data_IF_788986295848
#
_entry.id   IF_788986295848
#
_cell.length_a   1.000
_cell.length_b   1.000
_cell.length_c   1.000
_cell.angle_alpha   90.00
_cell.angle_beta   90.00
_cell.angle_gamma   90.00
#
_symmetry.space_group_name_H-M   'P 1'
#
loop_
_entity.id
_entity.type
_entity.pdbx_description
1 polymer ?
#
# COMPACT_ATOMS: atom_id res chain seq x y z
N UNK A 1 9.87 -18.13 -7.35
CA UNK A 1 9.15 -18.26 -8.71
C UNK A 1 8.94 -16.86 -8.67
N UNK A 2 8.50 -16.30 -10.19
CA UNK A 2 8.01 -14.37 -9.97
C UNK A 2 6.12 -15.05 -9.62
N UNK A 3 5.86 -13.87 -9.02
CA UNK A 3 4.21 -13.91 -9.02
C UNK A 3 3.78 -13.49 -10.68
N UNK A 4 3.12 -14.72 -10.56
CA UNK A 4 1.73 -14.61 -11.57
C UNK A 4 0.54 -14.19 -12.17
N UNK A 5 0.41 -12.47 -11.70
CA UNK A 5 -1.19 -12.19 -11.19
C UNK A 5 -1.46 -11.00 -12.51
N UNK A 6 -2.37 -11.23 -12.64
CA UNK A 6 -2.96 -10.25 -13.75
C UNK A 6 -4.67 -9.36 -12.86
N UNK A 7 -5.09 -8.74 -13.03
CA UNK A 7 -7.01 -8.03 -12.77
C UNK A 7 -6.99 -6.88 -13.84
N UNK A 8 -7.85 -7.17 -14.13
CA UNK A 8 -8.70 -6.00 -15.02
C UNK A 8 -8.95 -4.45 -13.71
N UNK A 9 -9.42 -4.89 -12.66
CA UNK A 9 -10.13 -3.93 -12.07
C UNK A 9 -9.23 -4.32 -10.65
N UNK A 10 -9.09 -3.38 -9.93
CA UNK A 10 -8.44 -3.43 -8.72
C UNK A 10 -9.19 -2.32 -7.61
N UNK A 11 -9.39 -2.82 -6.89
CA UNK A 11 -9.66 -1.98 -5.66
C UNK A 11 -8.67 -2.26 -4.88
N UNK A 12 -7.47 -0.87 -4.32
CA UNK A 12 -6.20 -0.65 -3.73
C UNK A 12 -7.27 0.06 -2.46
N UNK A 13 -7.77 -0.76 -1.03
CA UNK A 13 -8.09 -0.07 0.12
C UNK A 13 -6.75 0.69 0.54
N UNK A 14 -6.47 1.50 0.96
CA UNK A 14 -5.67 2.35 2.02
C UNK A 14 -6.10 1.93 3.54
N UNK A 15 -5.68 2.14 4.45
CA UNK A 15 -5.60 2.36 6.14
C UNK A 15 -6.31 3.51 6.48
N UNK A 16 -6.44 4.61 5.85
CA UNK A 16 -7.30 5.82 6.15
C UNK A 16 -8.79 6.10 7.00
N UNK A 17 -8.22 6.84 8.11
CA UNK A 17 -9.64 7.31 8.55
C UNK A 17 -11.34 7.40 8.12
N UNK A 18 -10.65 7.99 6.63
CA UNK A 18 -11.56 8.69 5.63
C UNK A 18 -12.73 7.52 5.23
N UNK A 19 -12.52 5.96 5.32
CA UNK A 19 -12.90 4.97 4.88
C UNK A 19 -14.32 4.65 5.99
N UNK A 20 -13.94 5.52 7.22
CA UNK A 20 -15.17 5.06 8.00
C UNK A 20 -16.35 5.65 8.21
N UNK A 21 -17.28 4.87 8.17
CA UNK A 21 -19.06 5.32 7.39
C UNK A 21 -19.12 5.42 5.95
N UNK A 22 -17.70 5.40 5.60
CA UNK A 22 -18.54 5.52 4.08
C UNK A 22 -19.09 4.65 3.00
N UNK A 23 -19.55 3.38 3.62
CA UNK A 23 -20.36 2.20 3.10
C UNK A 23 -19.61 1.74 2.04
N UNK A 24 -18.59 1.72 1.27
CA UNK A 24 -18.28 1.32 0.55
C UNK A 24 -17.73 -0.20 0.30
N UNK A 25 -18.17 -1.07 1.24
CA UNK A 25 -17.89 -2.63 1.45
C UNK A 25 -18.62 -3.22 0.56
N UNK A 26 -19.91 -3.34 0.00
CA UNK A 26 -20.20 -3.87 -1.32
C UNK A 26 -19.92 -3.75 -2.48
N UNK A 27 -18.83 -2.43 -3.08
CA UNK A 27 -18.75 -1.84 -4.15
C UNK A 27 -16.67 -2.25 -3.87
N UNK A 28 -16.26 -1.98 -2.83
CA UNK A 28 -15.33 -2.91 -2.89
C UNK A 28 -14.97 -4.42 -3.60
N UNK A 29 -16.05 -4.98 -2.92
CA UNK A 29 -16.43 -6.21 -2.93
C UNK A 29 -16.65 -7.26 -3.86
N UNK A 30 -17.10 -5.91 -4.73
CA UNK A 30 -17.46 -6.10 -6.40
C UNK A 30 -16.22 -6.56 -7.03
N UNK A 31 -15.30 -5.55 -7.08
CA UNK A 31 -14.36 -5.59 -7.73
C UNK A 31 -13.11 -6.80 -7.94
N UNK A 32 -12.70 -7.28 -8.87
CA UNK A 32 -11.78 -8.12 -9.69
C UNK A 32 -10.67 -8.76 -8.31
N UNK A 33 -10.21 -7.83 -8.08
CA UNK A 33 -9.04 -7.79 -6.89
C UNK A 33 -8.99 -7.13 -5.93
N UNK A 34 -9.18 -7.37 -4.44
CA UNK A 34 -8.97 -6.15 -3.72
C UNK A 34 -7.48 -6.13 -3.16
N UNK A 35 -7.18 -5.15 -3.25
CA UNK A 35 -5.66 -4.82 -2.84
C UNK A 35 -5.52 -4.23 -1.26
N UNK A 36 -4.71 -4.98 -0.23
CA UNK A 36 -4.85 -4.47 1.19
C UNK A 36 -3.07 -4.24 1.45
N UNK A 37 -3.15 -3.32 2.87
CA UNK A 37 -1.71 -3.40 3.23
C UNK A 37 -1.43 -3.64 4.70
N UNK A 38 -0.54 -4.43 4.92
CA UNK A 38 -0.27 -4.61 6.45
C UNK A 38 -0.90 -5.31 7.51
N UNK A 39 -1.66 -4.89 8.52
CA UNK A 39 -2.71 -5.36 9.31
C UNK A 39 -3.98 -4.45 9.10
N UNK A 40 -4.34 -3.78 8.04
CA UNK A 40 -5.66 -3.68 8.05
C UNK A 40 -6.58 -4.58 7.98
N UNK A 41 -7.44 -4.31 9.42
CA UNK A 41 -8.47 -5.46 9.07
C UNK A 41 -9.65 -5.07 8.30
N UNK A 42 -10.29 -6.28 7.92
CA UNK A 42 -11.73 -6.37 7.47
C UNK A 42 -13.11 -6.27 8.36
N UNK A 43 -12.88 -7.58 9.46
CA UNK A 43 -13.44 -7.86 10.82
C UNK A 43 -14.32 -6.44 11.31
N UNK A 44 -15.54 -6.03 11.37
CA UNK A 44 -15.77 -4.76 12.42
C UNK A 44 -16.25 -3.90 11.49
N UNK A 45 -15.93 -3.88 10.13
CA UNK A 45 -15.25 -2.80 9.13
C UNK A 45 -15.89 -3.15 7.69
N UNK A 46 -16.31 -3.86 7.40
CA UNK A 46 -16.89 -4.80 6.17
C UNK A 46 -17.69 -4.16 5.55
N UNK A 47 -18.47 -3.21 6.30
CA UNK A 47 -19.34 -2.33 5.68
C UNK A 47 -18.79 -1.34 4.75
N UNK A 48 -17.52 -0.68 5.60
CA UNK A 48 -17.20 0.42 5.21
C UNK A 48 -15.76 -0.12 3.92
N UNK A 49 -15.04 -1.00 3.84
CA UNK A 49 -13.92 -1.26 3.82
C UNK A 49 -14.19 -2.58 2.80
N UNK A 50 -15.06 -3.46 3.16
CA UNK A 50 -15.62 -4.59 2.18
C UNK A 50 -15.20 -5.59 3.55
N UNK A 51 -15.06 -7.35 2.72
CA UNK A 51 -14.67 -8.25 3.68
C UNK A 51 -13.55 -9.12 2.52
N UNK A 52 -13.34 -9.14 1.36
CA UNK A 52 -12.50 -9.45 0.38
C UNK A 52 -11.31 -9.02 0.25
N UNK A 53 -9.88 -9.86 0.52
CA UNK A 53 -8.41 -9.47 -0.21
C UNK A 53 -8.18 -10.46 -1.20
N UNK A 54 -7.68 -9.98 -2.23
CA UNK A 54 -6.96 -10.44 -3.49
C UNK A 54 -5.05 -10.99 -2.54
N UNK A 55 -5.05 -9.66 -2.77
CA UNK A 55 -3.39 -9.39 -2.24
C UNK A 55 -3.27 -8.42 -1.19
N UNK A 56 -2.72 -9.09 -0.55
CA UNK A 56 -2.16 -8.38 0.67
C UNK A 56 -0.55 -7.57 0.76
N UNK A 57 0.16 -6.51 0.43
CA UNK A 57 1.30 -5.87 0.97
C UNK A 57 1.59 -5.79 1.98
N UNK A 58 2.47 -6.19 3.11
CA UNK A 58 2.95 -6.19 4.43
C UNK A 58 4.86 -5.33 4.52
N UNK A 59 4.64 -4.77 5.16
CA UNK A 59 5.86 -4.12 5.63
C UNK A 59 6.48 -4.96 6.93
N UNK A 60 7.57 -5.41 6.72
CA UNK A 60 8.77 -6.81 7.45
C UNK A 60 8.18 -6.14 9.50
N UNK A 61 7.79 -4.83 9.28
CA UNK A 61 7.45 -4.45 10.67
C UNK A 61 5.97 -4.78 11.41
N UNK A 62 4.83 -5.17 10.32
CA UNK A 62 3.70 -5.50 10.53
C UNK A 62 3.49 -7.12 10.85
N UNK A 63 4.88 -7.71 10.59
CA UNK A 63 4.98 -9.09 10.44
C UNK A 63 4.38 -9.90 12.02
N UNK A 64 4.61 -8.73 12.81
CA UNK A 64 4.20 -9.65 14.09
C UNK A 64 2.88 -9.66 14.97
N UNK A 65 2.24 -8.38 14.20
CA UNK A 65 0.98 -8.25 14.25
C UNK A 65 -0.04 -9.03 13.71
N UNK A 66 0.66 -9.34 11.93
CA UNK A 66 -0.50 -10.40 11.38
C UNK A 66 -0.06 -11.83 12.36
N UNK A 67 1.19 -11.98 12.52
CA UNK A 67 1.53 -13.31 13.06
C UNK A 67 0.26 -13.95 14.30
N UNK A 68 0.31 -12.82 15.13
CA UNK A 68 -0.71 -12.90 16.38
C UNK A 68 -2.16 -13.03 15.64
N UNK A 69 -2.38 -12.06 15.13
CA UNK A 69 -3.67 -12.23 14.29
C UNK A 69 -4.27 -13.43 13.54
N UNK A 70 -4.08 -14.68 13.69
CA UNK A 70 -3.71 -15.88 12.66
C UNK A 70 -5.05 -16.11 11.92
N UNK A 71 -5.94 -15.86 12.28
CA UNK A 71 -7.52 -15.67 11.91
C UNK A 71 -7.25 -14.96 10.72
N UNK A 72 -7.09 -13.77 10.47
CA UNK A 72 -6.17 -13.01 8.93
C UNK A 72 -5.58 -13.59 7.84
N UNK A 73 -4.70 -14.69 8.48
CA UNK A 73 -3.38 -15.52 7.84
C UNK A 73 -5.25 -17.25 7.40
N UNK A 74 -5.60 -17.46 8.16
CA UNK A 74 -6.15 -19.12 8.11
C UNK A 74 -7.42 -18.38 7.52
N UNK A 75 -7.98 -17.59 7.31
CA UNK A 75 -9.71 -17.22 7.27
C UNK A 75 -9.40 -16.61 6.09
N UNK A 76 -8.44 -16.48 5.33
CA UNK A 76 -8.21 -15.65 4.38
C UNK A 76 -8.36 -16.92 3.02
N UNK A 77 -9.40 -16.53 2.19
CA UNK A 77 -9.38 -17.53 1.20
C UNK A 77 -8.17 -17.88 0.85
N UNK A 78 -8.59 -19.56 -0.17
CA UNK A 78 -7.51 -20.48 -0.59
C UNK A 78 -6.58 -19.95 -1.69
N UNK A 79 -7.06 -18.82 -2.41
CA UNK A 79 -6.40 -17.92 -3.31
C UNK A 79 -5.75 -16.40 -2.87
N UNK A 80 -5.61 -15.95 -2.01
CA UNK A 80 -4.94 -14.93 -1.43
C UNK A 80 -3.46 -14.61 -1.44
N UNK A 81 -3.01 -13.66 -2.10
CA UNK A 81 -1.29 -13.57 -2.25
C UNK A 81 -0.83 -12.47 -1.25
N UNK A 82 0.44 -13.16 -0.18
CA UNK A 82 0.99 -12.04 0.30
C UNK A 82 2.30 -11.41 -0.44
N UNK A 83 2.55 -10.56 -0.24
CA UNK A 83 3.83 -9.55 -0.77
C UNK A 83 4.70 -8.98 0.69
N UNK A 84 5.70 -9.32 1.29
CA UNK A 84 6.25 -9.37 2.24
C UNK A 84 7.52 -8.40 1.84
N UNK A 85 7.99 -6.98 1.98
CA UNK A 85 8.79 -6.51 1.64
C UNK A 85 9.52 -5.51 3.55
N UNK A 86 11.07 -5.36 3.06
CA UNK A 86 11.59 -5.15 4.54
C UNK A 86 13.07 -4.58 4.34
N UNK A 87 13.83 -4.31 5.00
CA UNK A 87 15.18 -3.92 4.99
C UNK A 87 16.00 -5.07 4.45
N UNK A 88 16.99 -5.38 3.62
CA UNK A 88 18.24 -6.37 3.51
C UNK A 88 18.42 -7.20 4.78
N UNK A 89 18.44 -6.34 5.80
CA UNK A 89 18.70 -7.48 7.15
C UNK A 89 17.86 -8.42 7.63
N UNK A 90 16.22 -7.92 8.01
CA UNK A 90 15.19 -9.03 8.38
C UNK A 90 14.69 -10.33 7.05
N UNK A 91 15.77 -9.83 5.85
CA UNK A 91 15.20 -10.62 4.42
C UNK A 91 16.06 -11.53 3.85
N UNK A 92 16.63 -11.68 4.83
CA UNK A 92 18.32 -12.38 4.50
C UNK A 92 18.00 -14.32 4.87
N UNK A 93 18.61 -14.70 3.95
CA UNK A 93 18.28 -16.24 3.58
C UNK A 93 19.42 -17.31 4.56
N UNK A 94 19.94 -16.45 5.03
CA UNK A 94 21.22 -16.69 5.81
C UNK A 94 21.15 -17.29 6.90
N UNK A 95 20.03 -17.81 7.49
CA UNK A 95 19.58 -17.68 8.65
C UNK A 95 19.11 -16.77 9.74
N UNK A 96 19.56 -15.16 9.20
CA UNK A 96 19.74 -13.92 10.15
C UNK A 96 18.68 -13.37 9.39
N UNK A 97 18.26 -13.57 9.00
CA UNK A 97 16.62 -12.51 7.90
C UNK A 97 15.54 -13.18 9.49
N UNK A 98 15.58 -12.95 10.41
CA UNK A 98 14.06 -13.17 10.90
C UNK A 98 12.63 -13.01 10.17
N UNK A 99 12.48 -12.27 9.62
CA UNK A 99 11.45 -12.06 8.67
C UNK A 99 10.99 -13.74 7.25
N UNK A 100 12.52 -13.45 7.25
CA UNK A 100 12.51 -14.51 5.53
C UNK A 100 12.36 -16.08 6.69
N UNK A 101 13.20 -16.12 7.55
CA UNK A 101 13.10 -17.61 8.76
C UNK A 101 11.56 -17.76 9.18
N UNK A 102 10.78 -16.76 9.56
CA UNK A 102 10.00 -16.91 10.02
C UNK A 102 8.45 -16.94 8.87
N UNK A 103 8.70 -16.54 7.71
CA UNK A 103 7.93 -16.43 6.60
C UNK A 103 8.20 -18.16 5.37
N UNK A 104 9.73 -18.37 5.91
CA UNK A 104 9.56 -19.93 5.46
C UNK A 104 9.25 -21.32 6.73
N UNK A 105 9.29 -20.72 7.33
CA UNK A 105 8.32 -21.47 8.68
C UNK A 105 6.89 -21.62 8.77
N UNK A 106 6.51 -20.45 8.44
CA UNK A 106 5.03 -20.69 7.91
C UNK A 106 4.59 -20.98 6.27
N UNK A 107 5.52 -21.34 5.15
CA UNK A 107 5.13 -21.76 4.63
C UNK A 107 5.26 -23.29 4.23
N UNK A 108 6.10 -23.99 5.32
CA UNK A 108 5.70 -25.23 6.08
C UNK A 108 4.52 -25.51 6.72
N UNK A 109 4.16 -24.79 7.31
CA UNK A 109 2.44 -24.76 8.20
C UNK A 109 1.74 -24.46 7.21
N UNK A 110 1.60 -23.79 6.55
CA UNK A 110 0.18 -23.51 5.57
C UNK A 110 0.57 -23.81 4.59
N UNK A 111 0.97 -24.78 3.76
CA UNK A 111 1.70 -24.89 2.22
C UNK A 111 0.58 -24.44 1.08
N UNK A 112 -0.46 -23.97 1.34
CA UNK A 112 -1.76 -23.45 0.51
C UNK A 112 -1.30 -21.79 0.67
N UNK A 113 -0.52 -21.43 1.47
CA UNK A 113 -0.29 -20.14 1.77
C UNK A 113 0.80 -19.86 0.58
N UNK A 114 -0.08 -18.18 0.05
CA UNK A 114 1.11 -17.59 -1.35
C UNK A 114 1.67 -16.50 -1.04
N UNK A 115 2.58 -16.73 -0.22
CA UNK A 115 4.06 -15.74 0.18
C UNK A 115 4.93 -15.57 -0.38
N UNK A 116 5.27 -14.35 -1.27
CA UNK A 116 5.81 -13.70 -1.87
C UNK A 116 7.13 -12.46 -1.37
N UNK A 117 8.16 -12.64 -1.25
CA UNK A 117 8.84 -11.34 -1.03
C UNK A 117 9.45 -10.94 -2.24
N UNK A 118 9.55 -9.03 -1.54
CA UNK A 118 10.32 -8.52 -2.83
C UNK A 118 11.80 -8.52 -2.88
N UNK A 119 12.35 -9.01 -3.91
CA UNK A 119 14.02 -9.19 -3.87
C UNK A 119 14.63 -7.75 -3.66
N UNK A 120 15.92 -8.34 -3.17
CA UNK A 120 16.91 -7.10 -3.13
C UNK A 120 17.01 -6.39 -4.35
N UNK A 121 16.77 -6.62 -5.24
CA UNK A 121 17.19 -5.93 -7.02
C UNK A 121 15.85 -5.13 -6.99
N UNK A 122 14.36 -5.70 -6.59
CA UNK A 122 13.15 -5.06 -7.08
C UNK A 122 12.76 -4.09 -5.71
N UNK A 123 13.31 -4.16 -4.67
CA UNK A 123 13.60 -2.93 -3.73
C UNK A 123 14.43 -1.46 -4.31
N UNK A 124 15.73 -2.32 -5.13
CA UNK A 124 16.36 -1.17 -5.55
C UNK A 124 15.78 -0.26 -6.70
N UNK A 125 14.88 -1.39 -7.69
CA UNK A 125 14.19 -0.49 -8.92
C UNK A 125 13.26 0.43 -7.70
N UNK A 126 12.30 0.49 -7.06
CA UNK A 126 11.35 0.66 -6.29
C UNK A 126 11.99 2.62 -5.84
N UNK A 127 13.24 2.00 -5.17
CA UNK A 127 14.46 3.29 -4.88
C UNK A 127 14.39 4.42 -5.69
N UNK A 128 14.97 3.80 -7.22
CA UNK A 128 15.20 4.64 -8.51
C UNK A 128 13.48 4.92 -8.83
N UNK A 129 13.09 4.49 -9.10
CA UNK A 129 11.94 4.72 -9.20
C UNK A 129 11.28 6.21 -8.70
N UNK A 130 11.47 5.88 -6.97
CA UNK A 130 11.22 7.06 -6.52
C UNK A 130 12.29 8.67 -6.47
N UNK A 131 13.48 8.01 -7.02
CA UNK A 131 14.53 9.21 -6.88
C UNK A 131 13.73 9.61 -8.40
N UNK A 132 13.54 9.12 -9.59
CA UNK A 132 13.12 9.45 -10.63
C UNK A 132 11.97 10.35 -11.03
N UNK A 133 10.87 9.96 -10.00
CA UNK A 133 9.53 10.85 -10.27
C UNK A 133 9.79 12.01 -8.91
N UNK A 134 10.78 12.31 -8.11
CA UNK A 134 10.70 13.03 -7.15
C UNK A 134 12.11 14.10 -7.08
N UNK A 135 13.15 13.66 -7.48
CA UNK A 135 14.04 14.17 -7.30
C UNK A 135 14.93 14.05 -6.43
N UNK A 136 14.11 13.43 -5.24
CA UNK A 136 14.99 12.86 -4.36
C UNK A 136 15.52 11.34 -3.60
N UNK A 137 16.72 11.19 -3.25
CA UNK A 137 17.09 9.86 -3.04
C UNK A 137 17.00 9.56 -1.32
N UNK A 138 16.12 8.67 -1.65
CA UNK A 138 16.00 7.61 -0.21
C UNK A 138 17.07 7.73 0.63
N UNK A 139 17.93 7.17 0.39
CA UNK A 139 18.84 7.12 0.97
C UNK A 139 19.90 8.04 1.92
N UNK A 140 19.63 9.13 0.73
CA UNK A 140 20.71 10.26 0.87
C UNK A 140 19.51 10.91 2.06
N UNK A 141 18.44 11.29 1.87
CA UNK A 141 17.43 11.87 2.86
C UNK A 141 16.96 11.14 3.93
N UNK A 142 17.89 9.88 4.38
CA UNK A 142 17.58 8.74 5.42
C UNK A 142 16.14 8.58 5.33
N UNK A 143 15.25 7.73 4.47
CA UNK A 143 13.70 8.04 4.92
C UNK A 143 13.42 6.62 4.00
N UNK A 144 11.98 6.06 4.05
CA UNK A 144 11.93 5.13 3.96
C UNK A 144 10.51 5.01 3.56
N UNK A 145 10.67 4.43 2.11
CA UNK A 145 8.96 4.22 1.34
C UNK A 145 8.14 3.87 2.01
N UNK A 146 6.65 4.41 1.90
CA UNK A 146 5.94 3.78 2.49
C UNK A 146 5.40 2.12 2.08
N UNK A 147 4.28 1.44 3.05
CA UNK A 147 3.73 0.37 2.29
C UNK A 147 2.76 1.26 0.75
N UNK A 148 2.08 2.06 1.30
CA UNK A 148 1.31 2.90 0.04
C UNK A 148 2.08 2.82 -0.86
N UNK A 149 3.61 3.66 -1.52
CA UNK A 149 4.32 3.20 -2.63
C UNK A 149 4.52 1.75 -2.83
N UNK A 150 5.05 0.84 -2.24
CA UNK A 150 5.33 -0.13 -2.94
C UNK A 150 3.90 -0.93 -3.30
N UNK A 151 2.81 -0.61 -2.52
CA UNK A 151 1.47 -1.50 -3.21
C UNK A 151 0.79 -0.68 -4.43
N UNK A 152 0.94 1.14 -4.53
CA UNK A 152 0.53 1.49 -5.79
C UNK A 152 1.51 1.16 -7.49
N UNK A 153 3.01 1.01 -6.90
CA UNK A 153 4.00 0.57 -7.86
C UNK A 153 3.69 -0.71 -8.35
N UNK A 154 3.35 -2.06 -7.53
CA UNK A 154 2.65 -3.30 -7.74
C UNK A 154 1.33 -3.39 -8.27
N UNK A 155 0.39 -2.12 -7.91
CA UNK A 155 -0.81 -2.15 -8.47
C UNK A 155 -0.62 -2.00 -9.85
N UNK A 156 -0.05 -0.84 -10.15
CA UNK A 156 -0.16 -0.21 -11.84
C UNK A 156 0.86 -1.23 -12.60
N UNK A 157 1.98 -2.79 -12.29
CA UNK A 157 2.19 -3.72 -12.90
C UNK A 157 1.52 -4.84 -12.89
N UNK A 158 0.08 -4.90 -12.16
CA UNK A 158 -0.89 -5.91 -11.98
C UNK A 158 -2.04 -5.31 -12.44
N UNK A 159 -2.48 -4.12 -12.59
CA UNK A 159 -3.60 -4.00 -12.07
C UNK A 159 -3.82 -3.03 -14.33
N UNK A 160 -5.33 -3.39 -15.08
CA UNK A 160 -5.15 -2.05 -16.15
C UNK A 160 -5.91 -0.83 -15.29
N UNK A 161 -7.04 -1.19 -14.45
CA UNK A 161 -8.07 0.16 -13.61
C UNK A 161 -7.68 -0.13 -12.03
N UNK A 162 -7.16 1.13 -11.28
CA UNK A 162 -7.21 1.08 -10.09
C UNK A 162 -7.51 2.37 -9.66
N UNK A 163 -8.72 1.79 -8.60
CA UNK A 163 -9.90 2.56 -7.70
C UNK A 163 -9.02 2.38 -6.13
N UNK A 164 -8.69 3.47 -5.39
CA UNK A 164 -7.65 3.76 -4.77
C UNK A 164 -9.07 4.54 -4.21
N UNK A 165 -9.21 3.74 -2.86
CA UNK A 165 -10.13 4.22 -1.42
C UNK A 165 -9.24 4.34 0.15
N UNK A 166 -9.75 5.64 0.58
CA UNK A 166 -9.28 6.03 1.70
C UNK A 166 -7.89 6.91 1.31
N UNK A 167 -7.73 7.74 0.34
CA UNK A 167 -6.33 8.23 0.13
C UNK A 167 -7.07 9.74 -0.54
N UNK A 168 -6.23 10.63 0.55
CA UNK A 168 -6.90 12.02 0.36
C UNK A 168 -5.84 13.21 -0.97
N UNK A 169 -5.53 14.02 -1.13
CA UNK A 169 -4.86 14.42 -2.09
C UNK A 169 -3.56 15.11 -1.46
N UNK A 170 -2.51 15.28 -2.18
CA UNK A 170 -1.20 15.94 -1.50
C UNK A 170 -1.37 17.21 -0.48
N UNK A 171 -2.02 17.66 -1.50
CA UNK A 171 -2.29 19.25 -0.66
C UNK A 171 -3.54 19.35 0.81
N UNK A 172 -4.24 18.63 0.42
CA UNK A 172 -5.49 17.79 1.71
C UNK A 172 -5.39 18.76 3.35
N UNK A 173 -3.82 18.41 3.34
CA UNK A 173 -3.63 18.88 5.02
C UNK A 173 -3.02 20.33 5.03
N UNK A 174 -3.33 21.29 4.11
CA UNK A 174 -2.42 22.60 4.11
C UNK A 174 -4.46 23.29 4.19
N UNK A 175 -5.36 23.12 3.77
CA UNK A 175 -6.55 23.28 4.40
C UNK A 175 -6.53 23.67 5.69
N UNK A 176 -6.86 24.60 6.28
CA UNK A 176 -6.92 24.77 7.83
C UNK A 176 -8.33 24.41 8.69
N UNK A 177 -8.91 23.65 7.30
CA UNK A 177 -10.71 23.48 7.87
C UNK A 177 -10.70 21.92 7.09
N UNK A 178 -9.80 21.32 6.66
CA UNK A 178 -9.95 19.91 6.35
C UNK A 178 -10.44 19.10 7.82
N UNK A 179 -11.59 17.92 7.32
CA UNK A 179 -11.75 17.15 8.62
C UNK A 179 -10.69 16.64 9.05
N UNK A 180 -10.64 16.10 10.57
CA UNK A 180 -9.72 15.51 11.41
C UNK A 180 -10.21 14.02 10.93
N UNK A 181 -9.88 12.77 11.10
CA UNK A 181 -10.08 11.26 11.06
C UNK A 181 -8.72 11.10 11.59
N UNK A 182 -9.07 10.15 12.51
CA UNK A 182 -7.74 9.08 12.87
C UNK A 182 -6.69 8.41 11.63
N UNK A 183 -5.34 8.32 11.82
CA UNK A 183 -5.10 7.74 10.73
C UNK A 183 -4.98 6.49 10.07
N UNK A 184 -5.81 5.43 11.15
CA UNK A 184 -5.85 4.34 10.97
C UNK A 184 -7.48 4.05 10.65
N UNK A 185 -8.25 4.04 10.32
CA UNK A 185 -9.72 3.54 10.55
C UNK A 185 -9.83 2.51 11.36
N UNK A 186 -8.99 1.37 11.89
CA UNK A 186 -9.07 0.85 12.81
C UNK A 186 -8.27 1.08 14.12
N UNK A 187 -7.61 2.43 14.48
CA UNK A 187 -7.70 2.63 15.52
C UNK A 187 -8.13 3.58 15.91
N UNK A 188 -9.11 4.07 16.25
CA UNK A 188 -10.16 5.41 16.45
C UNK A 188 -9.62 6.40 17.35
N UNK A 189 -8.44 6.01 18.37
CA UNK A 189 -7.46 6.41 19.48
C UNK A 189 -6.36 6.74 18.85
N UNK A 190 -5.64 6.12 17.76
CA UNK A 190 -4.81 6.18 17.26
C UNK A 190 -4.51 8.32 16.88
N UNK A 191 -3.35 8.43 16.36
CA UNK A 191 -3.19 9.77 15.83
C UNK A 191 -3.87 10.17 15.08
N UNK A 192 -3.97 11.76 14.95
CA UNK A 192 -4.83 11.99 13.56
C UNK A 192 -3.90 11.84 12.15
N UNK A 193 -4.53 12.11 11.11
CA UNK A 193 -3.79 11.30 9.95
C UNK A 193 -3.09 12.83 9.26
N UNK A 194 -3.43 13.52 9.31
CA UNK A 194 -3.02 15.26 8.81
C UNK A 194 -1.41 15.21 9.85
N UNK A 195 -1.82 15.14 11.21
CA UNK A 195 -0.60 15.19 12.13
C UNK A 195 0.43 14.02 11.41
N UNK A 196 0.38 13.28 11.36
CA UNK A 196 1.58 11.70 11.12
C UNK A 196 1.55 11.94 9.74
N UNK A 197 0.88 12.52 8.48
CA UNK A 197 1.57 12.66 7.33
C UNK A 197 2.57 14.10 7.32
N UNK A 198 2.30 15.00 8.19
CA UNK A 198 3.22 16.48 8.51
C UNK A 198 4.27 15.83 8.96
N UNK A 199 4.18 15.56 10.25
CA UNK A 199 5.48 14.68 10.73
C UNK A 199 6.30 14.00 10.71
N UNK A 200 5.50 12.63 9.58
CA UNK A 200 6.60 11.94 8.86
C UNK A 200 6.96 12.56 7.70
N UNK A 201 6.63 13.45 6.48
CA UNK A 201 7.42 14.47 5.57
C UNK A 201 8.21 15.15 6.35
N UNK A 202 8.29 15.96 7.37
CA UNK A 202 9.08 17.02 8.07
C UNK A 202 10.01 16.15 8.52
N UNK A 203 10.34 14.90 8.78
CA UNK A 203 11.08 13.92 9.69
C UNK A 203 12.72 14.13 8.46
N UNK A 204 13.67 14.22 9.66
CA UNK A 204 15.02 14.41 9.69
C UNK A 204 16.10 13.10 9.96
N UNK A 205 14.94 12.46 11.15
CA UNK A 205 15.65 11.15 11.98
C UNK A 205 14.90 10.02 12.11
N UNK A 206 15.22 9.07 12.46
CA UNK A 206 14.10 7.80 12.68
C UNK A 206 13.61 7.39 11.22
N UNK A 207 12.36 6.24 11.26
CA UNK A 207 12.30 5.86 10.27
C UNK A 207 10.70 6.57 10.16
N UNK A 208 11.05 7.50 9.37
CA UNK A 208 9.88 8.37 8.68
C UNK A 208 9.57 8.34 7.31
N UNK A 209 8.41 8.59 6.68
CA UNK A 209 8.10 8.46 5.25
C UNK A 209 8.14 9.51 4.61
N UNK A 210 8.13 10.10 3.39
CA UNK A 210 8.12 11.24 3.02
C UNK A 210 6.34 11.01 2.07
N UNK A 211 5.08 10.94 2.76
CA UNK A 211 3.85 10.31 2.17
C UNK A 211 3.30 11.60 1.37
N UNK A 212 3.57 12.32 1.34
CA UNK A 212 3.10 13.95 0.87
C UNK A 212 3.91 14.03 -0.13
N UNK A 213 4.82 13.69 -0.23
CA UNK A 213 5.84 13.76 -1.40
C UNK A 213 5.58 12.62 -2.29
N UNK A 214 5.59 11.39 -1.70
CA UNK A 214 4.40 10.27 -2.21
C UNK A 214 3.15 10.21 -3.06
N UNK A 215 1.78 10.77 -2.09
CA UNK A 215 0.94 11.47 -3.16
C UNK A 215 1.05 12.18 -4.18
N UNK A 216 2.18 13.42 -3.85
CA UNK A 216 2.04 14.05 -5.36
C UNK A 216 2.41 13.62 -6.65
N UNK A 217 3.23 12.21 -6.64
CA UNK A 217 3.84 11.04 -7.43
C UNK A 217 2.23 10.76 -8.20
N UNK A 218 1.69 10.11 -6.73
CA UNK A 218 0.44 9.22 -7.10
C UNK A 218 -0.97 9.97 -8.26
N UNK A 219 -0.72 11.37 -7.43
CA UNK A 219 -1.20 12.49 -8.47
C UNK A 219 -0.66 12.81 -10.10
N UNK A 220 0.61 12.48 -10.03
CA UNK A 220 1.24 12.89 -11.41
C UNK A 220 0.46 11.37 -12.23
N UNK A 221 0.80 10.44 -10.99
CA UNK A 221 0.59 9.12 -12.25
C UNK A 221 -0.85 8.84 -12.68
N UNK A 222 -1.90 9.42 -11.62
CA UNK A 222 -3.40 9.22 -12.48
C UNK A 222 -3.52 10.36 -13.20
N UNK A 223 -2.91 11.30 -14.17
CA UNK A 223 -2.77 11.97 -15.36
C UNK A 223 -2.80 11.00 -16.40
N UNK A 224 -1.94 9.82 -15.87
CA UNK A 224 -1.36 9.10 -17.25
C UNK A 224 -2.20 7.72 -17.06
N UNK A 225 -2.43 6.96 -16.02
CA UNK A 225 -2.33 6.02 -15.21
C UNK A 225 -4.18 6.24 -15.34
N UNK A 226 -4.80 4.86 -15.91
CA UNK A 226 -6.30 4.76 -14.97
C UNK A 226 -6.68 4.40 -13.46
N UNK A 227 -6.24 5.33 -13.02
CA UNK A 227 -6.21 5.64 -11.54
C UNK A 227 -6.97 6.45 -11.10
N UNK A 228 -8.05 6.43 -10.26
CA UNK A 228 -9.16 7.04 -8.84
C UNK A 228 -9.13 6.84 -8.16
N UNK A 229 -9.50 8.16 -7.87
CA UNK A 229 -9.69 7.82 -6.03
C UNK A 229 -11.05 8.67 -5.14
N UNK A 230 -11.53 7.72 -4.36
CA UNK A 230 -12.19 7.85 -3.56
C UNK A 230 -12.19 7.76 -1.93
N UNK A 231 -13.13 8.55 -1.06
CA UNK A 231 -12.91 8.93 0.23
C UNK A 231 -11.85 9.46 0.08
N UNK A 232 -11.01 10.80 -0.01
CA UNK A 232 -12.43 11.84 -0.29
C UNK A 232 -12.18 11.67 -2.27
N UNK A 233 -13.44 11.79 -2.81
CA UNK A 233 -13.00 11.77 -4.26
C UNK A 233 -12.38 13.31 -4.62
N UNK A 234 -11.21 12.28 -5.51
CA UNK A 234 -10.98 13.58 -6.46
C UNK A 234 -10.16 13.48 -7.43
N UNK A 235 -9.59 14.12 -8.34
CA UNK A 235 -9.33 14.03 -9.70
C UNK A 235 -8.07 14.80 -10.03
N UNK A 236 -7.17 14.53 -10.23
CA UNK A 236 -5.96 15.79 -10.98
C UNK A 236 -6.50 15.78 -12.41
N UNK A 237 -6.36 17.23 -12.36
CA UNK A 237 -6.71 17.75 -14.08
C UNK A 237 -5.53 16.98 -15.22
N UNK A 238 -6.25 16.83 -16.28
CA UNK A 238 -5.50 16.07 -17.40
C UNK A 238 -4.52 16.77 -17.69
N UNK A 239 -3.17 16.39 -18.29
CA UNK A 239 -2.70 16.83 -19.18
C UNK A 239 -2.79 16.93 -20.37
N UNK A 240 -2.87 18.09 -21.48
CA UNK A 240 -3.23 18.12 -22.69
C UNK A 240 -2.54 16.82 -23.56
N UNK A 241 -2.91 16.15 -24.07
CA UNK A 241 -2.56 14.92 -24.58
C UNK A 241 -2.00 15.32 -25.91
N UNK A 242 -0.48 15.02 -25.83
CA UNK A 242 0.45 14.69 -27.07
C UNK A 242 1.18 13.38 -27.00
N UNK A 243 0.95 12.29 -28.16
CA UNK A 243 1.86 11.33 -27.89
C UNK A 243 0.85 9.66 -27.38
N UNK A 244 0.90 8.87 -27.97
CA UNK A 244 0.66 7.21 -27.34
C UNK A 244 1.59 6.65 -26.45
N UNK A 245 0.38 5.99 -25.23
CA UNK A 245 1.52 5.99 -24.04
C UNK A 245 2.32 4.28 -24.13
N UNK A 246 3.16 4.09 -24.27
CA UNK A 246 3.91 2.86 -23.61
C UNK A 246 3.82 2.65 -22.11
N UNK A 247 3.04 1.48 -21.16
CA UNK A 247 2.57 1.38 -20.22
C UNK A 247 4.41 1.20 -19.67
N UNK A 248 4.88 1.24 -18.63
CA UNK A 248 6.36 1.34 -18.24
C UNK A 248 6.68 -0.05 -17.28
N UNK A 249 7.51 -0.73 -18.44
CA UNK A 249 7.52 -1.77 -17.44
C UNK A 249 8.50 -2.01 -16.27
N UNK A 250 8.24 -1.85 -15.27
CA UNK A 250 9.11 -1.47 -13.97
C UNK A 250 9.68 -3.25 -13.18
#
# INVERSE_FOLDING_TARGET
QPLKMHCRDCALVTSSGHLLRSQQGPQIDQTECVIRMNDAPTRGYGRDVGNRTSLRVIAHSSIQRILRNRHDLLNVSQGTVFIFWGPSSYMRRDGKGQVYNNLHLLSQVLPRLKAFMITRHKMLQFDELFKRETGKDRKISNTWLSTGWFTMTIALELCDRINVYGMVPPDFCRDPNHPSVPYHYYEPFGPDECTMYLSHERGRKGSHHRFITEKRVFKNWARTFNIHFFQPDWKPESLAINHPENKPVF
#
